data_IF_683201907678
#
_entry.id   IF_683201907678
#
_cell.length_a   1.000
_cell.length_b   1.000
_cell.length_c   1.000
_cell.angle_alpha   90.00
_cell.angle_beta   90.00
_cell.angle_gamma   90.00
#
_symmetry.space_group_name_H-M   'P 1'
#
loop_
_entity.id
_entity.type
_entity.pdbx_description
1 polymer ?
#
# COMPACT_ATOMS: atom_id res chain seq x y z
N UNK A 1 32.25 26.91 -0.29
CA UNK A 1 30.80 26.80 -0.57
C UNK A 1 30.01 26.09 0.79
N UNK A 2 28.91 27.10 1.17
CA UNK A 2 28.23 26.13 2.35
C UNK A 2 27.73 24.76 2.74
N UNK A 3 28.29 24.05 3.65
CA UNK A 3 28.18 22.86 3.97
C UNK A 3 26.54 22.46 3.89
N UNK A 4 26.33 21.87 2.80
CA UNK A 4 25.01 21.04 2.62
C UNK A 4 24.67 19.86 3.43
N UNK A 5 23.21 19.56 4.15
CA UNK A 5 22.50 18.78 4.95
C UNK A 5 22.26 17.83 3.94
N UNK A 6 22.05 16.41 4.61
CA UNK A 6 21.83 15.09 3.61
C UNK A 6 20.70 15.41 3.44
N UNK A 7 18.95 15.97 3.67
CA UNK A 7 18.12 16.32 3.90
C UNK A 7 17.87 17.33 2.39
N UNK A 8 19.18 17.99 2.10
CA UNK A 8 19.05 18.94 0.93
C UNK A 8 19.41 19.04 -0.58
N UNK A 9 19.62 17.55 0.41
CA UNK A 9 20.57 17.13 -1.03
C UNK A 9 19.73 15.52 -1.46
N UNK A 10 18.74 15.09 -0.99
CA UNK A 10 17.98 14.03 -0.69
C UNK A 10 17.83 13.52 -2.18
N UNK A 11 18.35 12.30 -2.65
CA UNK A 11 17.82 11.62 -3.54
C UNK A 11 16.35 11.15 -4.09
N UNK A 12 15.50 11.17 -3.09
CA UNK A 12 14.05 11.01 -2.78
C UNK A 12 13.40 11.48 -2.87
N UNK A 13 11.54 11.36 -3.63
CA UNK A 13 11.17 12.47 -3.74
C UNK A 13 10.43 13.07 -2.34
N UNK A 14 11.25 12.50 -1.21
CA UNK A 14 10.46 13.40 0.25
C UNK A 14 10.25 14.18 0.16
N UNK A 15 9.72 15.40 1.15
CA UNK A 15 9.30 16.98 1.43
C UNK A 15 9.80 16.98 2.89
N UNK A 16 10.98 18.11 2.90
CA UNK A 16 11.65 18.27 4.25
C UNK A 16 11.11 19.51 5.04
N UNK A 17 10.58 19.74 5.97
CA UNK A 17 10.19 20.66 6.52
C UNK A 17 10.76 20.61 7.98
N UNK A 18 10.81 22.16 8.73
CA UNK A 18 11.79 22.56 9.74
C UNK A 18 12.92 22.04 9.73
N UNK A 19 13.73 22.60 8.84
CA UNK A 19 15.15 22.15 8.76
C UNK A 19 15.81 20.27 8.83
N UNK A 20 14.50 19.38 8.18
CA UNK A 20 15.00 18.23 8.22
C UNK A 20 14.49 17.47 9.11
N UNK A 21 13.91 17.98 10.22
CA UNK A 21 13.13 17.84 11.35
C UNK A 21 11.25 16.79 11.49
N UNK A 22 10.96 16.93 9.99
CA UNK A 22 10.25 16.16 9.50
C UNK A 22 9.93 15.71 8.24
N UNK A 23 9.35 14.84 7.67
CA UNK A 23 9.79 14.16 6.39
C UNK A 23 8.14 13.56 5.97
N UNK A 24 8.02 14.46 4.79
CA UNK A 24 6.75 13.93 4.20
C UNK A 24 7.00 13.42 3.06
N UNK A 25 6.17 12.41 2.36
CA UNK A 25 6.12 11.52 1.30
C UNK A 25 5.75 13.11 0.32
N UNK A 26 6.25 12.73 -1.29
CA UNK A 26 5.57 13.30 -2.18
C UNK A 26 4.31 13.97 -2.35
N UNK A 27 3.20 13.24 -1.47
CA UNK A 27 2.01 13.50 -1.78
C UNK A 27 1.49 14.24 -0.45
N UNK A 28 2.07 14.71 0.49
CA UNK A 28 1.65 15.34 1.24
C UNK A 28 0.61 16.11 1.26
N UNK A 29 0.10 16.76 0.38
CA UNK A 29 -1.04 17.99 0.37
C UNK A 29 -2.30 17.20 -0.29
N UNK A 30 -2.14 15.93 -0.07
CA UNK A 30 -3.40 15.15 0.35
C UNK A 30 -3.73 15.15 1.30
N UNK A 31 -3.16 15.09 2.41
CA UNK A 31 -3.53 15.14 3.87
C UNK A 31 -4.04 16.66 4.11
N UNK A 32 -4.58 17.22 3.39
CA UNK A 32 -5.19 18.56 3.74
C UNK A 32 -6.81 18.24 3.25
N UNK A 33 -7.01 16.77 2.40
CA UNK A 33 -8.54 16.04 2.21
C UNK A 33 -8.74 15.85 3.59
N UNK A 34 -7.32 14.50 3.88
CA UNK A 34 -7.86 13.43 5.19
C UNK A 34 -7.94 14.51 6.39
N UNK A 35 -7.14 15.51 7.12
CA UNK A 35 -7.90 16.70 7.42
C UNK A 35 -9.37 17.31 7.46
N UNK A 36 -9.85 17.73 5.91
CA UNK A 36 -10.77 18.18 6.11
C UNK A 36 -12.05 16.95 6.20
N UNK A 37 -12.08 15.83 6.48
CA UNK A 37 -13.04 14.63 6.53
C UNK A 37 -13.07 14.17 8.06
N UNK A 38 -12.38 14.57 9.10
CA UNK A 38 -12.12 14.38 10.17
C UNK A 38 -12.62 15.79 10.85
N UNK A 39 -12.49 16.78 10.65
CA UNK A 39 -12.63 17.86 11.34
C UNK A 39 -13.62 18.23 10.87
N UNK A 40 -14.54 18.69 9.36
CA UNK A 40 -15.41 19.33 9.69
C UNK A 40 -16.65 18.16 9.93
N UNK A 41 -16.71 16.93 9.73
CA UNK A 41 -18.32 16.30 10.66
C UNK A 41 -18.07 16.18 12.15
N UNK A 42 -17.03 16.41 12.87
CA UNK A 42 -16.79 16.75 14.07
C UNK A 42 -17.29 17.70 14.58
N UNK A 43 -17.12 19.03 13.85
CA UNK A 43 -17.54 20.80 13.82
C UNK A 43 -18.87 20.61 13.74
N UNK A 44 -19.55 19.77 12.77
CA UNK A 44 -21.42 19.97 12.67
C UNK A 44 -21.31 18.81 13.44
N UNK A 45 -20.89 18.07 14.33
CA UNK A 45 -21.49 16.91 15.51
C UNK A 45 -21.04 18.43 16.35
N UNK A 46 -20.29 18.46 16.75
CA UNK A 46 -19.91 19.46 17.84
C UNK A 46 -21.10 20.77 17.96
N UNK A 47 -21.38 21.38 16.71
CA UNK A 47 -22.65 22.07 17.01
C UNK A 47 -23.78 21.84 17.05
N UNK A 48 -24.34 20.69 16.20
CA UNK A 48 -25.65 20.74 15.84
C UNK A 48 -26.25 19.41 16.80
N UNK A 49 -25.60 18.42 17.25
CA UNK A 49 -25.75 17.17 18.13
C UNK A 49 -24.92 17.35 19.67
N UNK A 50 -23.66 18.00 19.72
CA UNK A 50 -23.58 17.74 21.07
C UNK A 50 -23.47 18.87 22.25
N UNK A 51 -24.09 19.94 21.48
CA UNK A 51 -24.92 21.30 22.02
C UNK A 51 -25.85 21.20 22.74
N UNK A 52 -26.48 20.05 21.70
CA UNK A 52 -27.91 20.07 22.17
C UNK A 52 -28.34 19.24 23.37
N UNK A 53 -27.24 17.53 23.30
CA UNK A 53 -27.49 17.06 24.09
C UNK A 53 -26.59 17.14 25.47
N UNK A 54 -26.09 18.46 25.48
CA UNK A 54 -25.87 19.11 26.72
C UNK A 54 -26.64 19.63 27.67
N UNK A 55 -27.98 20.10 27.14
CA UNK A 55 -29.05 20.42 27.38
C UNK A 55 -29.90 19.66 29.00
N UNK A 56 -29.65 18.24 27.51
CA UNK A 56 -30.50 17.04 28.35
C UNK A 56 -29.86 16.47 29.75
N UNK A 57 -28.60 16.69 29.25
CA UNK A 57 -27.63 15.77 30.55
C UNK A 57 -27.12 17.11 31.42
N UNK A 58 -27.77 18.14 31.73
CA UNK A 58 -27.58 19.21 32.89
C UNK A 58 -26.95 18.85 34.33
N UNK A 59 -27.59 17.86 34.25
CA UNK A 59 -27.24 17.02 36.08
C UNK A 59 -25.71 16.74 36.07
N UNK A 60 -24.66 17.34 37.27
CA UNK A 60 -23.42 17.53 37.29
C UNK A 60 -22.39 17.65 36.40
N UNK A 61 -23.06 18.53 35.06
CA UNK A 61 -21.99 19.17 34.20
C UNK A 61 -21.47 17.83 33.36
N UNK A 62 -22.54 16.74 33.34
CA UNK A 62 -21.96 15.62 32.65
C UNK A 62 -22.44 15.93 31.30
N UNK A 63 -23.11 16.73 30.77
CA UNK A 63 -22.91 17.24 28.99
C UNK A 63 -22.38 17.76 28.20
N UNK A 64 -21.19 18.22 29.23
CA UNK A 64 -20.41 18.81 28.66
C UNK A 64 -18.49 17.81 28.53
N UNK A 65 -18.76 16.57 29.09
CA UNK A 65 -17.97 15.61 29.12
C UNK A 65 -17.83 14.66 27.67
N UNK A 66 -19.47 15.30 27.03
CA UNK A 66 -19.92 14.48 25.88
C UNK A 66 -18.79 15.56 24.48
N UNK A 67 -18.73 16.92 24.71
CA UNK A 67 -18.06 17.77 23.68
C UNK A 67 -16.43 17.67 24.15
N UNK A 68 -16.41 17.39 25.63
CA UNK A 68 -14.91 17.46 25.95
C UNK A 68 -13.94 16.37 25.42
N UNK A 69 -14.98 15.25 25.04
CA UNK A 69 -14.36 13.80 24.50
C UNK A 69 -14.48 13.74 23.45
N UNK A 70 -14.91 14.61 22.38
CA UNK A 70 -15.44 14.59 21.25
C UNK A 70 -14.10 15.61 20.44
N UNK A 71 -13.96 16.69 21.04
CA UNK A 71 -12.53 17.73 20.85
C UNK A 71 -11.29 16.44 21.62
N UNK A 72 -11.33 16.49 22.85
CA UNK A 72 -9.65 15.58 22.92
C UNK A 72 -9.65 13.99 22.03
N UNK A 73 -10.73 13.37 21.57
CA UNK A 73 -10.32 12.45 20.42
C UNK A 73 -9.96 12.72 19.42
N UNK A 74 -10.49 13.67 18.73
CA UNK A 74 -10.25 14.40 17.42
C UNK A 74 -8.93 15.03 17.57
N UNK A 75 -8.45 15.60 18.57
CA UNK A 75 -6.71 15.98 19.18
C UNK A 75 -5.96 14.70 19.14
N UNK A 76 -6.56 13.47 19.42
CA UNK A 76 -5.68 12.83 19.61
C UNK A 76 -5.73 11.92 18.39
N UNK A 77 -6.61 11.89 17.41
CA UNK A 77 -6.43 11.16 15.82
C UNK A 77 -5.87 12.52 15.03
N UNK A 78 -6.32 13.15 15.23
CA UNK A 78 -5.47 14.09 14.20
C UNK A 78 -3.16 14.30 14.59
N UNK A 79 -3.58 13.93 15.47
CA UNK A 79 -1.92 13.78 16.33
C UNK A 79 -1.14 12.66 15.66
N UNK A 80 -1.92 11.13 16.05
CA UNK A 80 -1.45 10.56 15.56
C UNK A 80 -1.44 9.98 13.74
N UNK A 81 -2.40 11.16 13.12
CA UNK A 81 -2.17 11.20 11.80
C UNK A 81 -1.13 12.00 11.42
N UNK A 82 -0.70 12.94 12.14
CA UNK A 82 0.64 14.10 12.21
C UNK A 82 2.08 13.43 11.84
N UNK A 83 1.92 12.16 13.30
CA UNK A 83 3.03 11.53 13.65
C UNK A 83 3.16 10.41 12.25
N UNK A 84 2.28 10.01 12.33
CA UNK A 84 2.23 9.15 10.65
C UNK A 84 2.63 9.99 9.61
N UNK A 85 2.41 10.87 9.45
CA UNK A 85 2.54 11.56 7.87
C UNK A 85 4.03 12.53 7.53
N UNK A 86 4.19 13.20 9.29
CA UNK A 86 5.55 13.31 9.14
C UNK A 86 6.59 12.92 9.36
N UNK A 87 6.52 11.36 9.67
CA UNK A 87 8.02 10.99 10.16
C UNK A 87 8.68 10.05 9.33
N UNK A 88 10.21 10.07 9.52
CA UNK A 88 10.60 8.70 8.48
C UNK A 88 9.89 7.23 8.62
N UNK A 89 9.65 6.84 7.89
CA UNK A 89 8.66 5.25 7.52
C UNK A 89 9.86 4.51 7.68
N UNK A 90 10.58 4.61 7.60
CA UNK A 90 11.85 3.41 7.79
C UNK A 90 12.66 3.40 6.43
N UNK A 91 13.19 4.29 6.08
CA UNK A 91 13.72 4.74 4.74
C UNK A 91 15.86 3.61 5.01
N UNK A 92 16.12 3.40 3.71
CA UNK A 92 17.01 2.27 4.08
C UNK A 92 18.11 3.41 3.78
N UNK A 93 19.10 3.80 3.64
CA UNK A 93 20.14 4.55 3.45
C UNK A 93 20.60 4.10 1.89
N UNK A 94 20.65 4.75 0.78
CA UNK A 94 21.01 4.67 -0.55
C UNK A 94 22.63 4.37 -0.69
N UNK A 95 23.67 3.19 -1.12
CA UNK A 95 24.87 2.93 -0.95
C UNK A 95 25.32 3.85 -1.99
N UNK A 96 26.76 4.62 -1.62
CA UNK A 96 27.20 5.40 -3.08
C UNK A 96 27.73 4.56 -4.23
N UNK A 97 28.00 3.03 -4.13
CA UNK A 97 28.43 2.53 -5.03
C UNK A 97 27.64 0.94 -4.92
N UNK A 98 27.47 -0.11 -5.83
CA UNK A 98 26.97 -1.44 -5.86
C UNK A 98 27.52 -2.19 -4.42
N UNK A 99 26.84 -3.11 -4.04
CA UNK A 99 27.76 -3.98 -2.85
C UNK A 99 28.86 -4.83 -3.59
N UNK A 100 29.97 -4.60 -3.10
CA UNK A 100 30.87 -5.68 -3.03
C UNK A 100 30.87 -7.16 -3.12
N UNK A 101 30.13 -7.98 -3.83
CA UNK A 101 29.58 -9.47 -3.49
C UNK A 101 31.35 -9.94 -3.94
N UNK A 102 31.58 -10.87 -2.88
CA UNK A 102 32.72 -11.87 -2.93
C UNK A 102 32.65 -12.26 -4.50
N UNK A 103 33.39 -11.80 -5.63
CA UNK A 103 33.22 -12.38 -6.43
C UNK A 103 33.82 -14.75 -6.54
N UNK A 104 32.68 -14.93 -6.09
CA UNK A 104 33.19 -16.34 -6.76
C UNK A 104 32.82 -16.62 -7.98
N UNK A 105 33.92 -16.58 -8.44
CA UNK A 105 34.36 -17.21 -9.88
C UNK A 105 33.62 -18.30 -9.70
N UNK A 106 32.78 -18.59 -10.46
CA UNK A 106 32.46 -20.19 -11.02
C UNK A 106 33.63 -20.34 -11.54
N UNK A 107 34.93 -20.64 -11.55
CA UNK A 107 36.04 -21.47 -12.48
C UNK A 107 35.57 -22.69 -13.26
N UNK A 108 34.10 -22.58 -13.21
CA UNK A 108 33.38 -23.58 -14.82
C UNK A 108 32.88 -23.13 -15.67
N UNK A 109 34.00 -22.28 -16.07
CA UNK A 109 33.64 -21.91 -17.72
C UNK A 109 35.00 -23.33 -18.15
N UNK A 110 34.54 -23.98 -18.97
CA UNK A 110 35.50 -24.91 -19.65
C UNK A 110 36.19 -23.95 -20.98
N UNK A 111 37.20 -24.03 -20.59
CA UNK A 111 38.26 -23.66 -21.88
C UNK A 111 37.76 -24.55 -22.84
N UNK A 112 36.89 -24.03 -23.63
CA UNK A 112 36.66 -24.38 -25.38
C UNK A 112 36.16 -23.37 -26.16
N UNK A 113 36.99 -23.54 -27.50
CA UNK A 113 36.46 -22.83 -28.79
C UNK A 113 36.51 -21.25 -29.08
N UNK A 114 37.31 -20.92 -29.45
CA UNK A 114 37.87 -19.24 -30.00
C UNK A 114 36.91 -18.67 -30.33
N UNK A 115 37.16 -17.14 -30.64
CA UNK A 115 36.11 -16.66 -31.05
C UNK A 115 36.21 -15.04 -30.51
N UNK A 116 37.49 -14.20 -30.74
CA UNK A 116 37.47 -12.92 -30.31
C UNK A 116 36.18 -12.05 -30.38
N UNK A 117 35.35 -12.52 -29.51
CA UNK A 117 34.43 -11.07 -28.99
C UNK A 117 34.84 -10.24 -27.90
N UNK A 118 34.87 -9.30 -27.70
CA UNK A 118 35.03 -8.29 -26.72
C UNK A 118 33.82 -7.95 -26.13
N UNK A 119 33.66 -9.16 -25.36
CA UNK A 119 32.35 -9.24 -24.37
C UNK A 119 32.94 -8.12 -23.04
N UNK A 120 32.47 -6.86 -23.21
CA UNK A 120 32.92 -6.27 -22.45
C UNK A 120 31.04 -7.07 -21.04
N UNK A 121 32.53 -7.01 -19.49
CA UNK A 121 31.89 -8.29 -18.75
C UNK A 121 30.91 -7.03 -17.85
N UNK A 122 29.88 -7.35 -18.16
CA UNK A 122 28.38 -7.19 -17.88
C UNK A 122 28.55 -7.65 -16.57
N UNK A 123 28.76 -6.56 -15.74
CA UNK A 123 28.44 -6.97 -13.95
C UNK A 123 27.06 -7.13 -13.54
N UNK A 124 26.60 -8.49 -13.96
CA UNK A 124 25.42 -9.53 -13.89
C UNK A 124 25.58 -9.85 -12.53
N UNK A 125 25.02 -8.60 -11.00
CA UNK A 125 24.47 -9.06 -10.11
C UNK A 125 23.51 -9.61 -10.24
N UNK A 126 23.52 -10.63 -9.16
CA UNK A 126 22.42 -11.76 -9.28
C UNK A 126 21.11 -10.90 -8.60
N UNK A 127 19.99 -10.67 -9.55
CA UNK A 127 19.09 -10.19 -8.91
C UNK A 127 18.17 -10.50 -7.73
N UNK A 128 18.50 -11.77 -7.25
CA UNK A 128 18.33 -12.37 -6.27
C UNK A 128 19.07 -12.59 -5.51
N UNK A 129 19.21 -12.72 -3.57
CA UNK A 129 19.83 -12.73 -3.02
C UNK A 129 19.54 -13.88 -1.96
N UNK A 130 19.75 -15.00 -1.45
CA UNK A 130 19.34 -15.72 -0.20
C UNK A 130 19.86 -15.14 0.79
N UNK A 131 19.07 -15.03 1.92
CA UNK A 131 19.00 -14.63 3.50
C UNK A 131 18.31 -15.44 3.94
N UNK A 132 19.15 -16.41 5.26
CA UNK A 132 18.91 -16.68 6.12
C UNK A 132 17.80 -15.99 7.21
N UNK A 133 16.50 -16.53 7.75
CA UNK A 133 15.73 -15.81 8.54
C UNK A 133 15.08 -16.65 9.54
N UNK A 134 15.09 -16.55 10.26
CA UNK A 134 14.64 -17.53 11.48
C UNK A 134 14.87 -19.17 10.77
N UNK A 135 15.94 -19.14 10.68
CA UNK A 135 16.63 -20.59 9.69
C UNK A 135 16.15 -20.84 8.70
N UNK A 136 15.31 -20.48 7.76
CA UNK A 136 14.62 -20.29 6.61
C UNK A 136 15.08 -19.20 5.57
N UNK A 137 15.72 -20.23 4.26
CA UNK A 137 15.92 -19.27 2.80
C UNK A 137 14.90 -18.46 2.68
N UNK A 138 14.65 -16.86 2.35
CA UNK A 138 14.41 -15.92 2.08
C UNK A 138 14.92 -15.16 0.57
N UNK A 139 14.62 -14.98 -0.06
CA UNK A 139 14.84 -14.73 -1.39
C UNK A 139 14.73 -12.95 -1.47
N UNK A 140 15.77 -12.40 -1.13
CA UNK A 140 16.05 -10.98 -1.48
C UNK A 140 16.15 -10.16 -2.94
N UNK A 141 15.56 -9.27 -3.57
CA UNK A 141 15.96 -8.38 -4.85
C UNK A 141 17.15 -7.73 -4.69
N UNK A 142 17.90 -7.13 -5.23
CA UNK A 142 18.56 -6.17 -5.68
C UNK A 142 17.73 -4.85 -6.21
N UNK A 143 17.82 -3.81 -5.42
CA UNK A 143 17.55 -2.41 -5.93
C UNK A 143 18.23 -1.10 -6.34
N UNK A 144 18.25 -1.23 -7.82
CA UNK A 144 18.95 -0.68 -8.90
C UNK A 144 19.50 0.72 -8.28
N UNK A 145 18.15 1.45 -8.35
CA UNK A 145 17.80 2.88 -7.67
C UNK A 145 18.59 3.24 -6.37
N UNK A 146 18.66 2.39 -5.63
CA UNK A 146 19.01 2.50 -3.90
C UNK A 146 20.46 1.71 -4.12
N UNK A 147 20.82 1.20 -4.96
CA UNK A 147 22.71 0.53 -4.80
C UNK A 147 22.55 -0.75 -4.04
N UNK A 148 21.29 -1.11 -3.63
CA UNK A 148 21.88 -2.38 -2.67
C UNK A 148 20.56 -3.43 -2.63
N UNK A 149 21.06 -4.64 -1.97
CA UNK A 149 20.78 -5.76 -1.68
C UNK A 149 19.10 -5.41 -0.48
N UNK A 150 17.85 -5.81 -1.10
CA UNK A 150 17.18 -4.86 -0.06
C UNK A 150 17.14 -6.17 1.08
N UNK A 151 17.16 -5.18 2.46
CA UNK A 151 17.03 -6.32 3.46
C UNK A 151 15.57 -6.64 3.66
N UNK A 152 15.16 -8.15 4.35
CA UNK A 152 14.01 -9.02 4.51
C UNK A 152 12.98 -7.78 4.70
N UNK A 153 11.61 -8.32 4.45
CA UNK A 153 11.01 -7.24 4.42
C UNK A 153 10.86 -5.82 3.83
N UNK A 154 11.90 -5.71 3.12
CA UNK A 154 12.00 -4.41 2.26
C UNK A 154 11.31 -4.15 0.93
N UNK A 155 11.08 -3.17 0.67
CA UNK A 155 10.83 -3.00 -0.65
C UNK A 155 10.84 -1.69 -1.36
N UNK A 156 11.31 -1.61 -2.58
CA UNK A 156 11.34 -0.03 -3.25
C UNK A 156 9.95 0.36 -3.69
N UNK A 157 9.64 1.72 -3.17
CA UNK A 157 8.46 2.56 -3.56
C UNK A 157 8.71 3.68 -4.38
N UNK A 158 8.11 3.43 -6.06
CA UNK A 158 8.59 4.64 -6.78
C UNK A 158 8.03 5.98 -6.86
N UNK A 159 6.87 6.01 -5.83
CA UNK A 159 6.23 7.04 -5.28
C UNK A 159 7.23 8.07 -5.01
N UNK A 160 7.89 7.03 -3.72
CA UNK A 160 8.81 8.17 -2.64
C UNK A 160 10.04 8.08 -3.12
N UNK A 161 10.40 7.13 -4.08
CA UNK A 161 11.63 6.78 -4.42
C UNK A 161 12.79 6.51 -3.37
N UNK A 162 12.45 5.43 -2.47
CA UNK A 162 12.88 4.79 -2.05
C UNK A 162 12.85 3.51 -1.02
N UNK A 163 13.39 2.71 -1.23
CA UNK A 163 14.03 1.42 -0.04
C UNK A 163 13.14 1.46 1.33
N UNK A 164 12.10 1.20 1.78
CA UNK A 164 11.37 1.18 3.30
C UNK A 164 11.80 0.08 3.79
N UNK A 165 12.12 0.28 5.25
CA UNK A 165 11.79 -1.28 6.11
C UNK A 165 10.43 -1.49 6.24
N UNK A 166 10.13 -3.27 5.98
CA UNK A 166 8.87 -3.49 6.26
C UNK A 166 7.31 -2.74 5.49
N UNK A 167 8.09 -2.94 4.30
CA UNK A 167 7.20 -1.71 3.49
C UNK A 167 5.89 -2.71 3.74
N UNK A 168 4.88 -2.01 4.42
CA UNK A 168 3.34 -2.28 4.06
C UNK A 168 2.52 -1.85 2.79
N UNK A 169 2.50 -0.13 2.64
CA UNK A 169 1.91 0.17 1.54
C UNK A 169 2.54 2.05 1.56
N UNK A 170 2.20 2.34 0.15
CA UNK A 170 2.09 4.00 -0.46
C UNK A 170 0.80 3.87 0.16
N UNK A 171 0.35 5.36 1.10
CA UNK A 171 -0.71 5.47 1.46
C UNK A 171 -0.99 7.07 1.04
N UNK A 172 -2.05 7.26 0.28
CA UNK A 172 -2.50 8.51 -0.44
C UNK A 172 -3.01 9.45 0.69
N UNK A 173 -3.89 8.70 1.73
CA UNK A 173 -4.78 9.20 2.50
C UNK A 173 -3.28 9.98 3.62
N UNK A 174 -2.59 9.39 3.71
CA UNK A 174 -1.05 9.93 4.72
C UNK A 174 -0.44 10.67 3.90
N UNK A 175 -0.04 11.07 2.39
CA UNK A 175 0.60 11.09 1.69
C UNK A 175 2.28 10.50 1.85
N UNK A 176 2.13 9.45 2.52
CA UNK A 176 3.24 9.08 2.74
C UNK A 176 3.53 7.23 2.43
N UNK A 177 5.03 6.65 2.83
CA UNK A 177 5.15 5.32 2.92
C UNK A 177 4.54 4.86 4.26
N UNK A 178 3.77 3.91 4.31
CA UNK A 178 3.92 3.09 5.57
C UNK A 178 4.90 1.88 5.46
N UNK A 179 5.48 2.02 6.68
CA UNK A 179 6.80 1.04 6.98
C UNK A 179 6.89 0.54 8.37
N UNK A 180 8.27 0.05 8.71
CA UNK A 180 8.49 -0.38 9.88
C UNK A 180 7.95 0.90 11.04
N UNK A 181 8.61 2.00 10.66
CA UNK A 181 8.70 3.42 12.10
C UNK A 181 7.30 4.08 12.42
N UNK A 182 6.47 3.52 10.93
CA UNK A 182 5.31 4.67 11.14
C UNK A 182 3.91 3.60 11.48
N UNK A 183 4.21 2.55 11.02
CA UNK A 183 3.04 1.55 11.01
C UNK A 183 2.11 1.51 12.39
N UNK A 184 2.61 1.72 13.25
CA UNK A 184 2.02 1.83 15.05
C UNK A 184 1.16 2.88 14.61
N UNK A 185 1.69 3.97 14.24
CA UNK A 185 0.98 5.22 14.41
C UNK A 185 -0.40 5.39 13.37
N UNK A 186 -0.09 4.50 12.34
CA UNK A 186 -0.71 4.57 11.37
C UNK A 186 -2.34 3.88 12.09
N UNK A 187 -1.56 2.67 12.58
CA UNK A 187 -2.77 1.70 13.12
C UNK A 187 -3.63 2.26 14.27
N UNK A 188 -2.85 2.93 14.92
CA UNK A 188 -3.70 4.08 16.06
C UNK A 188 -4.62 5.10 15.07
N UNK A 189 -3.95 5.86 14.34
CA UNK A 189 -4.99 6.63 13.48
C UNK A 189 -5.93 6.06 12.96
N UNK A 190 -6.12 4.81 11.89
CA UNK A 190 -7.39 4.52 11.57
C UNK A 190 -7.94 3.48 12.27
N UNK A 191 -7.79 3.10 13.49
CA UNK A 191 -8.41 2.54 14.49
C UNK A 191 -9.19 3.52 15.23
N UNK A 192 -8.32 4.28 15.78
CA UNK A 192 -9.13 5.77 16.83
C UNK A 192 -9.95 6.59 15.65
N UNK A 193 -9.42 6.54 14.09
CA UNK A 193 -10.68 7.07 13.61
C UNK A 193 -11.84 6.03 13.56
N UNK A 194 -11.81 5.41 13.16
CA UNK A 194 -12.94 4.05 13.76
C UNK A 194 -13.92 4.62 14.83
N UNK A 195 -13.27 4.16 16.05
CA UNK A 195 -14.20 4.33 16.86
C UNK A 195 -14.60 5.98 16.93
N UNK A 196 -14.26 7.09 17.09
CA UNK A 196 -14.43 8.50 16.56
C UNK A 196 -15.50 8.20 15.67
N UNK A 197 -15.60 7.86 14.66
CA UNK A 197 -16.75 7.86 13.60
C UNK A 197 -17.86 6.86 14.25
N UNK A 198 -17.49 5.55 15.18
CA UNK A 198 -18.75 4.62 15.86
C UNK A 198 -19.23 6.04 16.94
N UNK A 199 -18.31 6.42 17.40
CA UNK A 199 -19.05 7.91 18.59
C UNK A 199 -19.73 8.57 18.09
N UNK A 200 -19.60 9.56 16.97
CA UNK A 200 -20.35 10.33 16.56
C UNK A 200 -21.30 9.50 15.81
N UNK A 201 -21.87 8.60 15.33
CA UNK A 201 -22.84 7.71 14.84
C UNK A 201 -23.31 7.02 16.29
N UNK A 202 -23.05 6.90 16.80
CA UNK A 202 -24.30 6.61 18.86
C UNK A 202 -24.90 7.27 18.98
N UNK A 203 -23.99 8.75 19.27
CA UNK A 203 -24.32 10.02 19.63
C UNK A 203 -25.39 11.17 19.03
N UNK A 204 -25.19 10.77 17.36
CA UNK A 204 -26.27 11.23 16.68
C UNK A 204 -27.61 10.56 16.36
N UNK A 205 -27.21 9.33 16.69
CA UNK A 205 -28.47 7.98 16.91
C UNK A 205 -29.15 8.52 18.08
N UNK A 206 -28.69 8.70 19.24
CA UNK A 206 -28.95 9.06 20.25
C UNK A 206 -29.96 10.45 20.65
N UNK A 207 -29.15 10.85 19.88
CA UNK A 207 -30.58 12.41 19.77
C UNK A 207 -31.21 12.19 19.18
N UNK A 208 -31.54 11.79 17.46
CA UNK A 208 -32.44 11.43 17.11
C UNK A 208 -33.62 10.28 18.01
N UNK A 209 -33.41 9.52 18.63
CA UNK A 209 -33.65 9.27 19.90
C UNK A 209 -34.26 10.15 20.81
N UNK A 210 -33.63 10.74 21.75
CA UNK A 210 -33.86 11.71 22.46
C UNK A 210 -35.32 13.01 22.03
N UNK A 211 -35.22 13.21 20.45
CA UNK A 211 -35.74 13.82 19.62
C UNK A 211 -37.25 13.25 19.42
N UNK A 212 -37.56 12.21 19.50
CA UNK A 212 -38.65 11.25 19.25
C UNK A 212 -39.07 11.17 20.50
N UNK A 213 -38.76 11.06 21.29
CA UNK A 213 -39.06 10.73 23.24
C UNK A 213 -39.64 11.90 23.28
N UNK A 214 -39.02 13.63 22.90
CA UNK A 214 -39.69 14.82 23.19
C UNK A 214 -41.04 14.97 22.65
N UNK A 215 -40.90 14.66 21.44
CA UNK A 215 -41.97 15.19 20.56
C UNK A 215 -42.78 14.13 20.56
N UNK A 216 -43.32 12.66 21.34
CA UNK A 216 -44.30 12.20 21.05
C UNK A 216 -44.72 11.53 19.51
N UNK A 217 -43.14 11.66 18.81
CA UNK A 217 -43.14 11.56 17.12
C UNK A 217 -42.98 10.64 16.70
N UNK A 218 -43.29 10.47 15.18
CA UNK A 218 -42.75 8.93 14.29
C UNK A 218 -40.71 9.40 14.25
N UNK A 219 -40.19 9.01 14.03
CA UNK A 219 -38.71 8.73 13.90
C UNK A 219 -38.93 9.75 12.34
N UNK A 220 -39.72 9.88 11.63
CA UNK A 220 -39.61 10.74 10.53
C UNK A 220 -40.12 12.33 10.92
N UNK A 221 -40.24 12.54 11.51
CA UNK A 221 -40.73 13.69 12.50
C UNK A 221 -39.25 14.46 13.02
N UNK A 222 -38.64 13.17 13.60
CA UNK A 222 -37.24 13.98 14.35
C UNK A 222 -36.09 14.10 13.45
N UNK A 223 -36.14 13.28 12.42
CA UNK A 223 -35.42 13.34 11.35
C UNK A 223 -35.33 14.25 9.97
N UNK A 224 -36.61 15.06 10.23
CA UNK A 224 -36.55 16.21 9.79
C UNK A 224 -36.22 17.76 10.17
N UNK A 225 -36.43 17.22 12.10
CA UNK A 225 -36.01 18.42 12.43
C UNK A 225 -34.15 18.40 13.01
N UNK A 226 -33.66 16.84 12.89
CA UNK A 226 -32.19 17.31 12.83
C UNK A 226 -31.77 16.87 11.60
N UNK A 227 -31.87 17.32 10.44
CA UNK A 227 -31.07 17.04 8.93
C UNK A 227 -29.56 16.63 9.30
N UNK A 228 -28.96 17.87 10.11
CA UNK A 228 -27.39 17.41 10.29
C UNK A 228 -26.97 15.99 10.44
N UNK A 229 -28.02 15.79 12.07
CA UNK A 229 -27.64 14.28 12.76
C UNK A 229 -27.79 12.76 11.34
N UNK A 230 -28.82 13.49 10.71
CA UNK A 230 -29.25 12.59 9.62
C UNK A 230 -28.43 12.37 8.36
N UNK A 231 -27.32 13.33 7.94
CA UNK A 231 -26.15 13.47 7.41
C UNK A 231 -25.11 13.15 8.06
N UNK A 232 -24.58 13.27 9.33
CA UNK A 232 -23.58 12.60 9.67
C UNK A 232 -23.70 11.10 9.95
N UNK A 233 -25.27 10.91 10.20
CA UNK A 233 -25.15 8.91 10.80
C UNK A 233 -24.97 8.37 9.00
N UNK A 234 -25.29 8.84 7.97
CA UNK A 234 -24.83 8.47 6.65
C UNK A 234 -23.74 8.54 6.30
N UNK A 235 -22.89 9.67 6.70
CA UNK A 235 -21.48 9.86 6.36
C UNK A 235 -20.56 8.66 7.58
N UNK A 236 -21.08 8.98 8.65
CA UNK A 236 -20.05 7.95 9.48
C UNK A 236 -20.95 6.64 9.24
N UNK A 237 -21.71 6.01 8.67
CA UNK A 237 -21.95 4.55 8.18
C UNK A 237 -21.08 4.27 6.98
N UNK A 238 -21.08 4.70 6.11
CA UNK A 238 -20.14 5.02 5.02
C UNK A 238 -18.99 4.90 5.05
N UNK A 239 -18.31 5.84 5.69
CA UNK A 239 -17.06 5.83 6.30
C UNK A 239 -16.51 4.45 7.32
N UNK A 240 -17.69 3.74 7.99
CA UNK A 240 -17.25 2.55 8.81
C UNK A 240 -16.97 1.60 8.07
N UNK A 241 -17.52 1.39 6.94
CA UNK A 241 -17.35 0.32 5.90
C UNK A 241 -15.81 0.74 5.22
N UNK A 242 -15.13 1.83 4.97
CA UNK A 242 -13.77 1.57 4.68
C UNK A 242 -12.82 1.94 5.84
N UNK A 243 -13.38 2.51 6.31
CA UNK A 243 -12.24 2.69 7.90
C UNK A 243 -12.04 1.67 8.85
N UNK A 244 -13.39 1.04 9.30
CA UNK A 244 -13.68 0.24 10.24
C UNK A 244 -13.11 -1.35 9.35
N UNK A 245 -13.56 -1.22 8.26
CA UNK A 245 -12.93 -2.57 7.24
C UNK A 245 -11.12 -2.33 6.81
N UNK A 246 -10.92 -1.25 6.90
CA UNK A 246 -9.19 -0.70 7.04
C UNK A 246 -8.87 -1.54 8.40
N UNK A 247 -9.72 -1.17 9.41
CA UNK A 247 -9.01 -1.49 11.23
C UNK A 247 -9.39 -2.84 10.66
N UNK A 248 -9.99 -3.65 10.33
CA UNK A 248 -10.18 -4.89 10.91
C UNK A 248 -9.46 -5.80 9.93
N UNK A 249 -9.04 -5.60 8.54
CA UNK A 249 -8.00 -6.25 7.86
C UNK A 249 -6.13 -5.67 8.40
N UNK A 250 -5.92 -4.60 9.25
CA UNK A 250 -4.42 -4.26 9.80
C UNK A 250 -4.86 -5.01 11.26
N UNK A 251 -5.62 -5.36 11.68
CA UNK A 251 -5.74 -6.23 12.87
C UNK A 251 -5.58 -7.78 12.33
N UNK A 252 -6.26 -8.46 11.27
CA UNK A 252 -5.71 -9.54 11.06
C UNK A 252 -3.86 -9.57 10.11
N UNK A 253 -3.75 -9.26 9.80
CA UNK A 253 -2.31 -8.51 9.47
C UNK A 253 -1.43 -8.57 10.51
N UNK A 254 -1.77 -7.81 11.79
CA UNK A 254 -0.70 -7.72 12.83
C UNK A 254 -0.92 -8.98 13.36
N UNK A 255 -2.12 -9.74 13.37
CA UNK A 255 -2.49 -10.83 14.35
C UNK A 255 -1.63 -12.31 13.52
N UNK A 256 -1.29 -12.04 12.23
CA UNK A 256 -0.67 -13.13 11.74
C UNK A 256 0.98 -12.64 11.41
N UNK A 257 1.42 -11.37 11.47
CA UNK A 257 2.73 -10.74 11.31
C UNK A 257 2.85 -10.57 9.90
N UNK A 258 2.05 -10.23 9.12
CA UNK A 258 2.26 -9.61 7.72
C UNK A 258 1.99 -8.04 7.40
N UNK A 259 2.84 -7.82 6.32
CA UNK A 259 2.39 -6.55 6.05
C UNK A 259 1.65 -6.40 4.82
N UNK A 260 0.69 -5.55 4.38
CA UNK A 260 -0.55 -5.81 3.32
C UNK A 260 0.42 -5.94 2.00
N UNK A 261 1.95 -6.07 1.94
CA UNK A 261 2.32 -6.00 0.56
C UNK A 261 2.51 -7.76 0.84
N UNK A 262 3.42 -8.33 1.93
CA UNK A 262 3.18 -9.37 1.77
C UNK A 262 2.52 -10.29 2.19
N UNK A 263 1.05 -10.08 2.68
CA UNK A 263 -0.39 -10.91 2.22
C UNK A 263 -0.61 -10.90 0.88
N UNK A 264 -0.70 -9.60 -0.26
CA UNK A 264 -1.08 -9.80 -1.46
C UNK A 264 0.04 -10.53 -1.86
N UNK A 265 1.50 -10.40 -2.10
CA UNK A 265 2.34 -11.12 -2.53
C UNK A 265 3.01 -12.78 -2.40
N UNK A 266 3.08 -12.45 -1.42
CA UNK A 266 2.67 -13.71 -0.57
C UNK A 266 2.06 -15.13 -0.90
N UNK A 267 0.87 -14.81 -0.66
CA UNK A 267 -0.34 -15.40 -1.20
C UNK A 267 -0.54 -16.07 -2.45
N UNK A 268 0.31 -15.04 -3.47
CA UNK A 268 0.37 -15.74 -5.22
C UNK A 268 1.55 -16.24 -5.11
N UNK A 269 2.55 -16.17 -4.23
CA UNK A 269 3.59 -17.31 -4.24
C UNK A 269 3.82 -18.56 -3.28
N UNK A 270 2.58 -18.88 -2.53
CA UNK A 270 2.66 -19.73 -2.03
C UNK A 270 3.40 -20.51 -0.28
N UNK A 271 4.20 -18.37 -0.54
CA UNK A 271 5.08 -18.72 0.78
C UNK A 271 4.53 -18.83 2.06
N UNK A 272 5.35 -19.66 2.63
CA UNK A 272 5.19 -19.92 4.28
C UNK A 272 5.55 -18.31 5.45
N UNK A 273 4.44 -18.23 5.76
CA UNK A 273 4.76 -16.91 6.81
C UNK A 273 5.74 -17.38 8.05
N UNK A 274 7.20 -16.43 7.71
CA UNK A 274 8.41 -16.96 8.46
C UNK A 274 8.40 -15.82 9.88
N UNK A 275 7.58 -15.10 9.91
CA UNK A 275 7.59 -13.82 10.81
C UNK A 275 6.38 -14.22 11.99
N UNK A 276 5.56 -14.83 11.48
CA UNK A 276 4.34 -15.48 12.58
C UNK A 276 4.85 -16.12 14.22
N UNK A 277 5.20 -14.78 15.14
CA UNK A 277 5.11 -15.72 16.18
C UNK A 277 3.89 -16.09 17.66
N UNK A 278 2.96 -16.40 16.78
CA UNK A 278 1.33 -16.52 17.13
C UNK A 278 1.20 -15.21 17.47
N UNK A 279 -0.16 -15.04 17.82
CA UNK A 279 -1.11 -13.49 17.87
C UNK A 279 -0.86 -12.68 18.63
N UNK A 280 -0.53 -12.98 20.47
CA UNK A 280 -0.53 -12.44 21.02
C UNK A 280 0.93 -11.34 21.14
N UNK A 281 1.95 -12.26 21.01
CA UNK A 281 3.47 -12.19 20.63
C UNK A 281 3.57 -10.92 19.09
N UNK A 282 3.28 -11.21 18.36
CA UNK A 282 2.79 -10.47 17.12
C UNK A 282 1.78 -8.92 17.35
N UNK A 283 1.00 -9.19 18.19
CA UNK A 283 0.39 -7.95 18.96
C UNK A 283 1.62 -6.60 19.52
N UNK A 284 1.53 -7.59 20.30
CA UNK A 284 3.01 -7.11 21.84
C UNK A 284 4.30 -6.46 20.50
N UNK A 285 4.89 -7.18 19.83
CA UNK A 285 5.92 -6.70 18.84
C UNK A 285 5.65 -5.49 18.23
N UNK A 286 3.73 -4.85 17.63
CA UNK A 286 3.76 -3.87 16.80
C UNK A 286 3.33 -2.97 17.96
N UNK A 287 2.57 -2.88 19.05
CA UNK A 287 1.78 -1.66 19.65
C UNK A 287 3.29 -1.59 21.36
N UNK A 288 3.64 -2.71 21.93
CA UNK A 288 4.40 -2.24 22.80
C UNK A 288 6.35 -2.22 22.74
N UNK A 289 6.36 -2.72 21.51
CA UNK A 289 7.77 -2.65 21.13
C UNK A 289 8.64 -1.29 20.95
N UNK A 290 9.79 -0.90 21.19
CA UNK A 290 10.39 0.30 21.09
C UNK A 290 10.75 0.14 19.21
N UNK A 291 10.28 1.64 19.19
CA UNK A 291 10.40 2.08 17.23
C UNK A 291 11.84 1.97 17.36
N UNK A 292 12.68 1.43 16.22
CA UNK A 292 14.03 1.71 16.45
C UNK A 292 14.07 2.97 15.95
N UNK A 293 15.34 3.13 16.32
CA UNK A 293 16.33 4.81 15.26
C UNK A 293 16.12 4.96 14.37
N UNK A 294 16.11 6.27 13.43
CA UNK A 294 16.12 5.94 12.16
C UNK A 294 17.56 5.79 11.52
N UNK A 295 17.72 5.08 10.29
CA UNK A 295 18.73 4.88 10.02
C UNK A 295 19.82 6.19 9.07
N UNK A 296 18.60 6.94 8.22
CA UNK A 296 19.42 8.35 8.05
C UNK A 296 19.13 9.26 9.02
N UNK A 297 20.10 10.01 9.15
CA UNK A 297 20.54 11.47 10.17
C UNK A 297 20.44 12.14 8.82
N UNK A 298 19.19 12.67 8.75
CA UNK A 298 18.73 13.88 7.35
C UNK A 298 19.25 15.10 7.53
N UNK A 299 20.00 15.45 9.26
CA UNK A 299 20.27 16.87 9.71
C UNK A 299 21.28 16.61 9.74
N UNK A 300 22.02 15.68 9.62
CA UNK A 300 23.78 15.60 9.40
C UNK A 300 24.24 16.26 8.45
N UNK A 301 25.62 16.85 8.70
CA UNK A 301 26.46 17.35 7.10
C UNK A 301 26.71 16.72 6.02
N UNK A 302 26.60 16.81 4.69
CA UNK A 302 27.05 15.80 3.51
C UNK A 302 28.80 16.01 3.76
N UNK A 303 29.27 14.80 4.42
CA UNK A 303 30.88 14.03 4.08
C UNK A 303 31.15 14.30 2.91
N UNK A 304 32.08 15.03 1.94
CA UNK A 304 32.52 15.08 0.74
C UNK A 304 33.37 13.78 1.36
N UNK A 305 32.96 12.58 0.16
CA UNK A 305 34.05 11.39 0.20
C UNK A 305 35.14 12.08 -0.88
N UNK A 306 36.51 12.19 -0.02
CA UNK A 306 37.86 12.32 -0.79
C UNK A 306 37.55 11.16 -2.09
N UNK A 307 37.87 11.30 -3.32
CA UNK A 307 38.13 10.04 -4.02
C UNK A 307 38.95 9.12 -3.68
N UNK A 308 38.63 8.05 -3.56
CA UNK A 308 39.75 6.76 -3.63
C UNK A 308 40.32 6.43 -4.21
N UNK A 309 42.00 6.28 -4.10
CA UNK A 309 42.88 6.71 -5.30
C UNK A 309 42.29 5.55 -5.74
N UNK A 310 42.31 5.60 -7.33
CA UNK A 310 42.22 4.60 -8.49
C UNK A 310 43.17 3.82 -8.06
N UNK A 311 43.02 2.49 -7.93
CA UNK A 311 43.86 1.43 -7.51
C UNK A 311 44.53 1.62 -9.31
N UNK A 312 45.74 2.40 -9.35
CA UNK A 312 46.75 2.21 -10.76
C UNK A 312 46.78 0.87 -11.34
N UNK A 313 45.85 0.88 -12.66
CA UNK A 313 45.95 0.09 -13.42
C UNK A 313 46.52 0.29 -14.52
N UNK A 314 47.94 -0.04 -14.21
CA UNK A 314 49.13 -0.01 -15.60
C UNK A 314 48.88 0.50 -16.95
N UNK A 315 48.70 1.74 -17.89
CA UNK A 315 48.68 1.56 -18.93
C UNK A 315 48.45 1.11 -19.97
N UNK A 316 47.46 1.62 -20.91
CA UNK A 316 47.97 1.60 -22.63
C UNK A 316 46.88 2.77 -22.86
N UNK A 317 47.62 3.60 -23.03
CA UNK A 317 47.53 4.72 -23.71
C UNK A 317 46.72 4.51 -25.28
N UNK A 318 45.27 4.98 -25.53
CA UNK A 318 44.47 5.11 -26.72
C UNK A 318 43.68 6.32 -26.93
N UNK A 319 44.12 7.51 -27.52
CA UNK A 319 43.69 8.60 -28.44
C UNK A 319 42.49 8.77 -27.94
N UNK A 320 42.12 10.31 -27.54
CA UNK A 320 40.34 10.98 -27.68
C UNK A 320 40.12 11.11 -28.77
N UNK A 321 38.79 10.76 -29.09
CA UNK A 321 38.15 11.53 -30.19
C UNK A 321 36.93 12.24 -29.44
N UNK A 322 37.06 13.57 -29.35
CA UNK A 322 35.55 14.04 -29.03
C UNK A 322 34.55 13.84 -30.00
N UNK A 323 33.47 13.53 -29.75
CA UNK A 323 32.15 14.02 -30.58
C UNK A 323 30.51 14.34 -29.26
N UNK A 324 29.89 15.77 -29.76
CA UNK A 324 29.09 15.84 -29.46
C UNK A 324 28.11 15.33 -28.73
N UNK A 325 27.58 15.28 -27.18
CA UNK A 325 25.74 15.29 -27.08
C UNK A 325 25.38 14.16 -27.49
N UNK A 326 24.57 13.68 -26.58
CA UNK A 326 23.28 13.22 -26.21
C UNK A 326 22.76 13.11 -25.16
N UNK A 327 21.12 13.23 -25.16
CA UNK A 327 20.37 13.72 -23.78
C UNK A 327 20.15 12.06 -23.26
N UNK A 328 20.03 11.02 -22.02
CA UNK A 328 19.58 10.11 -22.29
C UNK A 328 18.19 10.03 -21.40
N UNK A 329 17.55 9.63 -22.12
CA UNK A 329 16.14 8.98 -22.20
C UNK A 329 15.07 8.93 -20.78
N UNK A 330 14.34 9.47 -20.38
CA UNK A 330 13.65 9.16 -18.78
C UNK A 330 12.76 8.21 -19.28
N UNK A 331 13.24 6.96 -18.68
CA UNK A 331 12.31 5.41 -18.47
C UNK A 331 11.21 6.02 -17.76
N UNK A 332 9.78 5.61 -18.44
CA UNK A 332 8.59 5.64 -17.42
C UNK A 332 8.19 4.40 -17.83
N UNK A 333 8.16 3.47 -16.60
CA UNK A 333 7.58 2.47 -16.38
C UNK A 333 6.47 2.71 -15.00
N UNK A 334 5.38 3.28 -15.07
CA UNK A 334 3.78 2.86 -14.35
C UNK A 334 2.28 2.16 -15.33
N UNK A 335 2.09 1.02 -13.89
CA UNK A 335 0.87 0.70 -14.61
C UNK A 335 0.92 -0.48 -14.77
N UNK A 336 1.69 -1.30 -13.98
CA UNK A 336 1.30 -2.76 -13.64
C UNK A 336 0.13 -3.34 -12.78
N UNK A 337 -0.63 -2.26 -12.19
CA UNK A 337 -1.82 -2.87 -11.25
C UNK A 337 -2.87 -2.77 -11.72
N UNK A 338 -3.16 -2.41 -13.23
CA UNK A 338 -4.75 -2.49 -14.06
C UNK A 338 -4.33 -3.75 -14.90
N UNK A 339 -3.42 -3.76 -15.32
CA UNK A 339 -2.96 -5.27 -16.46
C UNK A 339 -3.27 -6.56 -15.33
N UNK A 340 -2.30 -6.47 -14.29
CA UNK A 340 -2.33 -7.81 -13.86
C UNK A 340 -3.85 -8.31 -13.05
N UNK A 341 -4.69 -7.48 -12.51
CA UNK A 341 -5.90 -7.59 -12.26
C UNK A 341 -7.26 -7.55 -13.04
N UNK A 342 -6.52 -7.75 -14.76
CA UNK A 342 -7.61 -7.74 -15.78
C UNK A 342 -7.19 -9.29 -16.09
N UNK A 343 -6.10 -9.70 -16.15
CA UNK A 343 -5.51 -11.05 -16.30
C UNK A 343 -5.77 -11.84 -15.39
N UNK A 344 -5.60 -11.71 -13.85
CA UNK A 344 -6.36 -12.31 -12.84
C UNK A 344 -7.74 -12.53 -13.33
N UNK A 345 -8.75 -11.66 -13.14
CA UNK A 345 -10.05 -11.89 -13.51
C UNK A 345 -10.35 -12.93 -15.04
N UNK A 346 -9.18 -12.85 -15.48
CA UNK A 346 -9.59 -13.59 -16.83
C UNK A 346 -8.80 -14.90 -16.70
N UNK A 347 -7.95 -15.15 -16.04
CA UNK A 347 -7.79 -16.61 -15.56
C UNK A 347 -8.74 -17.59 -14.60
N UNK A 348 -9.75 -16.49 -13.60
CA UNK A 348 -10.75 -17.09 -12.56
C UNK A 348 -11.87 -17.31 -14.25
N UNK A 349 -12.27 -16.85 -14.86
CA UNK A 349 -13.00 -17.21 -16.14
C UNK A 349 -12.79 -18.61 -17.01
N UNK A 350 -11.92 -18.77 -17.14
CA UNK A 350 -11.45 -19.70 -18.00
C UNK A 350 -11.79 -21.15 -16.59
N UNK A 351 -10.95 -21.16 -15.14
CA UNK A 351 -11.35 -22.02 -14.17
C UNK A 351 -12.32 -22.19 -14.65
N UNK A 352 -13.47 -21.43 -14.12
CA UNK A 352 -14.65 -21.81 -14.02
C UNK A 352 -15.51 -22.30 -15.12
N UNK A 353 -15.37 -22.05 -16.65
CA UNK A 353 -16.08 -22.32 -17.38
C UNK A 353 -15.27 -24.63 -17.69
N UNK A 354 -14.33 -24.36 -17.41
CA UNK A 354 -13.52 -25.60 -17.20
C UNK A 354 -13.95 -26.69 -16.49
N UNK A 355 -14.23 -26.16 -15.14
CA UNK A 355 -15.73 -27.22 -14.05
C UNK A 355 -17.00 -27.11 -14.75
N UNK A 356 -17.06 -26.45 -15.68
CA UNK A 356 -18.55 -26.58 -16.12
C UNK A 356 -18.78 -27.30 -17.01
N UNK A 357 -18.07 -28.03 -17.79
CA UNK A 357 -17.93 -28.87 -19.25
C UNK A 357 -16.86 -30.14 -18.82
N UNK A 358 -17.17 -30.86 -17.97
CA UNK A 358 -16.43 -32.21 -17.46
C UNK A 358 -17.38 -33.29 -18.40
N UNK A 359 -16.93 -34.36 -18.66
CA UNK A 359 -18.18 -35.33 -18.80
C UNK A 359 -18.61 -36.29 -18.25
N UNK A 360 -19.95 -36.28 -17.93
CA UNK A 360 -20.55 -37.43 -16.97
C UNK A 360 -19.99 -38.83 -17.64
N UNK A 361 -19.16 -39.41 -16.16
CA UNK A 361 -20.02 -40.92 -16.44
C UNK A 361 -19.99 -41.64 -14.80
N UNK A 362 -21.08 -42.05 -14.60
CA UNK A 362 -21.99 -43.11 -13.78
C UNK A 362 -20.89 -44.24 -13.22
N UNK A 363 -20.88 -44.42 -11.62
CA UNK A 363 -21.64 -45.78 -10.96
C UNK A 363 -20.80 -46.62 -10.00
N UNK A 364 -21.76 -46.49 -8.90
CA UNK A 364 -21.53 -47.20 -8.00
C UNK A 364 -20.43 -47.23 -6.74
N UNK A 365 -20.35 -47.54 -5.29
CA UNK A 365 -20.04 -47.64 -4.13
C UNK A 365 -19.70 -48.62 -3.93
N UNK A 366 -19.76 -49.11 -3.01
CA UNK A 366 -18.10 -48.63 -2.04
C UNK A 366 -17.66 -49.98 -1.12
N UNK A 367 -16.45 -49.23 -0.27
CA UNK A 367 -16.20 -49.57 1.13
C UNK A 367 -14.74 -49.27 1.77
N UNK A 368 -14.95 -48.62 2.82
CA UNK A 368 -13.98 -49.01 4.30
C UNK A 368 -12.76 -49.05 4.03
N UNK A 369 -12.39 -48.57 5.55
CA UNK A 369 -11.21 -49.44 6.69
C UNK A 369 -9.49 -48.60 6.18
N UNK A 370 -9.17 -47.85 7.20
CA UNK A 370 -8.13 -47.57 7.87
C UNK A 370 -7.10 -47.75 6.86
N UNK A 371 -5.91 -46.98 7.41
CA UNK A 371 -4.90 -46.67 8.42
C UNK A 371 -3.45 -45.66 7.83
N UNK A 372 -2.61 -45.36 8.82
CA UNK A 372 -1.30 -44.71 9.00
C UNK A 372 -0.56 -45.06 7.87
N UNK A 373 0.24 -43.83 7.51
CA UNK A 373 2.08 -43.51 7.50
C UNK A 373 2.33 -42.50 7.36
N UNK A 374 3.58 -41.53 8.00
CA UNK A 374 3.79 -40.70 7.73
C UNK A 374 4.50 -40.43 7.08
N UNK A 375 4.82 -39.95 5.83
CA UNK A 375 6.12 -39.48 5.12
C UNK A 375 5.84 -38.00 4.55
N UNK A 376 7.04 -36.72 4.67
CA UNK A 376 7.58 -35.47 4.16
C UNK A 376 7.56 -35.63 2.32
N UNK A 377 7.12 -35.00 1.47
CA UNK A 377 6.99 -34.83 0.57
C UNK A 377 8.56 -33.56 0.20
N UNK A 378 9.62 -34.34 -0.28
CA UNK A 378 10.32 -33.83 -1.04
C UNK A 378 10.15 -32.33 -2.26
N UNK A 379 10.65 -31.65 -2.13
CA UNK A 379 10.40 -30.54 -3.13
C UNK A 379 11.34 -30.86 -4.56
N UNK A 380 10.57 -31.32 -5.59
CA UNK A 380 11.57 -31.18 -6.85
C UNK A 380 11.52 -30.32 -8.08
N UNK A 381 12.58 -29.73 -7.96
CA UNK A 381 12.37 -28.46 -9.01
C UNK A 381 12.49 -28.94 -10.49
N UNK A 382 11.20 -29.00 -11.59
CA UNK A 382 11.29 -28.63 -12.40
C UNK A 382 11.43 -27.39 -13.39
N UNK A 383 12.88 -27.16 -13.61
CA UNK A 383 13.21 -26.60 -14.81
C UNK A 383 12.63 -26.51 -16.19
N UNK A 384 11.63 -25.22 -16.54
CA UNK A 384 11.14 -25.87 -18.19
C UNK A 384 11.87 -24.51 -18.62
N UNK A 385 12.60 -24.55 -19.92
CA UNK A 385 13.04 -23.65 -20.96
C UNK A 385 11.97 -24.56 -21.99
N UNK A 386 11.40 -22.70 -22.40
CA UNK A 386 11.15 -22.64 -23.97
C UNK A 386 11.39 -21.35 -24.17
N UNK A 387 12.40 -21.95 -25.72
CA UNK A 387 12.31 -20.72 -26.02
C UNK A 387 11.41 -20.36 -27.46
N UNK A 388 10.89 -18.95 -27.78
CA UNK A 388 10.68 -19.11 -28.99
C UNK A 388 10.80 -17.38 -29.38
N UNK A 389 10.84 -17.44 -30.86
CA UNK A 389 11.11 -16.13 -31.32
C UNK A 389 10.08 -14.60 -31.82
N UNK A 390 10.80 -13.56 -31.56
CA UNK A 390 10.00 -12.23 -32.22
C UNK A 390 10.21 -12.64 -33.69
N UNK A 391 8.44 -12.28 -33.89
CA UNK A 391 8.28 -11.55 -34.83
C UNK A 391 7.59 -10.11 -35.06
N UNK A 392 8.03 -9.02 -35.86
CA UNK A 392 7.53 -7.84 -35.46
C UNK A 392 6.53 -7.75 -36.55
N UNK A 393 5.08 -7.10 -36.46
CA UNK A 393 4.34 -6.48 -37.25
C UNK A 393 3.77 -4.99 -36.86
N UNK A 394 3.78 -3.67 -37.86
CA UNK A 394 2.89 -2.86 -36.61
C UNK A 394 2.14 -2.46 -38.06
N UNK A 395 0.99 -2.15 -37.68
CA UNK A 395 0.30 -1.41 -38.79
C UNK A 395 -0.84 -0.73 -38.34
N UNK A 396 -1.04 0.73 -38.20
CA UNK A 396 -2.09 1.68 -37.46
C UNK A 396 -3.27 2.25 -38.84
N UNK A 397 -4.19 1.46 -38.38
CA UNK A 397 -5.30 2.82 -39.14
C UNK A 397 -6.36 3.15 -38.18
N UNK A 398 -6.95 4.22 -38.76
CA UNK A 398 -7.43 5.38 -38.24
C UNK A 398 -8.90 5.48 -38.62
N UNK A 399 -9.77 6.02 -38.62
CA UNK A 399 -11.44 6.47 -39.37
C UNK A 399 -12.79 5.41 -38.88
N UNK A 400 -13.58 6.00 -38.60
CA UNK A 400 -14.59 7.22 -38.78
C UNK A 400 -15.64 6.64 -37.85
N UNK A 401 -16.17 8.28 -37.43
CA UNK A 401 -17.30 7.95 -36.92
C UNK A 401 -18.80 7.86 -37.62
N UNK A 402 -19.78 7.42 -36.99
CA UNK A 402 -21.43 7.84 -37.33
C UNK A 402 -22.03 6.79 -37.93
N UNK A 403 -23.85 6.80 -37.53
CA UNK A 403 -24.60 6.99 -37.73
C UNK A 403 -26.11 6.12 -36.75
N UNK A 404 -25.98 7.23 -36.43
CA UNK A 404 -27.71 7.34 -35.45
C UNK A 404 -29.02 7.13 -36.37
N UNK A 405 -29.84 6.36 -36.76
CA UNK A 405 -30.92 6.89 -37.62
C UNK A 405 -32.20 6.26 -36.62
N UNK A 406 -33.17 7.40 -36.01
CA UNK A 406 -34.68 7.70 -35.45
C UNK A 406 -35.12 8.19 -36.65
N UNK A 407 -36.25 7.58 -36.94
CA UNK A 407 -37.30 8.27 -37.26
C UNK A 407 -38.37 8.05 -36.35
N UNK A 408 -38.91 9.46 -36.07
CA UNK A 408 -40.02 9.73 -35.59
C UNK A 408 -41.04 9.69 -36.26
N UNK A 409 -42.59 9.75 -36.50
CA UNK A 409 -42.95 10.33 -35.41
C UNK A 409 -44.45 10.19 -35.76
N UNK A 410 -45.63 11.00 -34.74
CA UNK A 410 -46.93 11.28 -35.14
C UNK A 410 -47.96 10.57 -33.75
N UNK A 411 -48.73 11.80 -33.45
CA UNK A 411 -49.68 11.74 -32.12
C UNK A 411 -51.00 11.36 -32.92
N UNK A 412 -51.70 11.46 -31.45
CA UNK A 412 -53.21 12.38 -31.26
C UNK A 412 -54.45 11.14 -31.21
N UNK A 413 -55.57 10.45 -30.92
CA UNK A 413 -56.28 11.14 -29.47
C UNK A 413 -57.59 10.13 -29.68
N UNK A 414 -57.57 9.89 -28.10
CA UNK A 414 -58.69 9.45 -27.61
C UNK A 414 -59.87 8.74 -28.13
N UNK A 415 -60.86 7.98 -27.68
CA UNK A 415 -61.92 7.84 -26.90
C UNK A 415 -62.55 6.35 -26.52
N UNK A 416 -62.83 6.02 -25.43
CA UNK A 416 -64.48 4.92 -24.95
C UNK A 416 -65.04 4.18 -25.44
N UNK A 417 -64.93 3.21 -24.41
CA UNK A 417 -66.36 2.63 -24.80
C UNK A 417 -66.62 1.08 -25.80
N UNK A 418 -67.48 0.25 -26.28
CA UNK A 418 -67.90 -0.44 -24.84
C UNK A 418 -68.05 -2.42 -25.40
N UNK A 419 -68.58 -2.84 -24.16
CA UNK A 419 -68.56 -4.47 -23.89
C UNK A 419 -68.76 -5.44 -25.10
N UNK A 420 -68.49 -6.61 -25.44
CA UNK A 420 -69.06 -7.64 -25.07
C UNK A 420 -68.21 -8.93 -24.16
#
# INVERSE_FOLDING_TARGET
MAAKRVYQVWKGSNKFICGGRLVFGPDARSLLVTLLLIIVPVIIFCVCVARHLRHEFSSYNSGYAILAVAILFTVHVLAVLFLTSSGDPGIVPRNPHPPEEEFRYDSSVSVDAGGAGRQTPSLQFPRIKEVIVNGLAVRVKYCETCMLYRPPRCSHCSICNNCVERFDHHCPWVGQCIGLRNYRYFFMFVSSATILCIYVFSLSAFYIKVLMDNYDGTVWKAMKESPASVILMAYCFISLWFVGGLTGFHLYLIGTNQTTYENFRYRADGRINVFNRGWLNNFLEVLCTKVRPSRNNFRAFVREEAPRPHAAIIGREREANELSGDRRPKVEHDLDIGEELLKISQRRNVEEDTRRNGPAHNASEPDSIMSADHRAPTIRSDARHSSWKRSANWEIAQEVLANSNVTESRTYVTSKEMRQ
#
